data_IF_616878819080
#
_entry.id   IF_616878819080
#
_cell.length_a   1.000
_cell.length_b   1.000
_cell.length_c   1.000
_cell.angle_alpha   90.00
_cell.angle_beta   90.00
_cell.angle_gamma   90.00
#
_symmetry.space_group_name_H-M   'P 1'
#
loop_
_entity.id
_entity.type
_entity.pdbx_description
1 polymer ?
#
# COMPACT_ATOMS: atom_id res chain seq x y z
N UNK A 1 10.80 11.25 0.50
CA UNK A 1 10.16 11.69 1.71
C UNK A 1 8.54 11.18 2.08
N UNK A 2 8.62 10.61 2.86
CA UNK A 2 6.98 10.21 3.01
C UNK A 2 6.27 11.38 4.35
N UNK A 3 4.79 11.65 3.96
CA UNK A 3 3.58 12.46 4.70
C UNK A 3 3.34 11.74 5.34
N UNK A 4 2.86 11.83 6.43
CA UNK A 4 1.55 11.25 7.20
C UNK A 4 0.46 12.43 7.36
N UNK A 5 -0.90 11.84 6.93
CA UNK A 5 -2.26 12.73 7.42
C UNK A 5 -2.75 11.77 8.47
N UNK A 6 -3.39 12.51 9.72
CA UNK A 6 -4.14 11.74 10.72
C UNK A 6 -5.66 11.43 10.27
N UNK A 7 -5.93 11.71 8.81
CA UNK A 7 -7.31 11.57 8.06
C UNK A 7 -7.34 10.18 7.64
N UNK A 8 -8.46 8.98 7.69
CA UNK A 8 -8.44 7.08 7.19
C UNK A 8 -9.30 8.38 5.51
N UNK A 9 -8.66 7.56 4.36
CA UNK A 9 -9.11 7.38 3.21
C UNK A 9 -10.61 7.33 2.69
N UNK A 10 -11.49 6.59 3.47
CA UNK A 10 -12.47 6.01 3.70
C UNK A 10 -13.33 6.53 4.75
N UNK A 11 -14.30 6.86 4.77
CA UNK A 11 -15.11 6.97 5.74
C UNK A 11 -15.56 5.57 6.62
N UNK A 12 -15.31 5.22 7.50
CA UNK A 12 -15.78 3.54 8.57
C UNK A 12 -17.20 3.44 9.19
N UNK A 13 -17.85 2.44 8.72
CA UNK A 13 -18.83 2.67 9.62
C UNK A 13 -19.19 2.18 10.90
N UNK A 14 -19.65 2.62 11.87
CA UNK A 14 -19.73 2.20 13.38
C UNK A 14 -20.34 0.94 13.30
N UNK A 15 -19.13 -0.08 13.77
CA UNK A 15 -19.59 -1.57 14.00
C UNK A 15 -20.70 -1.84 15.43
N UNK A 16 -21.76 -2.55 15.15
CA UNK A 16 -22.41 -2.43 16.04
C UNK A 16 -22.40 -3.55 17.18
N UNK A 17 -21.64 -4.94 17.04
CA UNK A 17 -21.54 -5.37 17.71
C UNK A 17 -19.83 -6.26 17.44
N UNK A 18 -19.07 -6.05 18.12
CA UNK A 18 -17.65 -7.26 17.75
C UNK A 18 -17.69 -8.51 17.59
N UNK A 19 -16.73 -8.84 16.46
CA UNK A 19 -17.14 -10.44 15.40
C UNK A 19 -15.96 -10.80 15.30
N UNK A 20 -15.24 -11.61 16.18
CA UNK A 20 -14.03 -11.79 16.33
C UNK A 20 -13.26 -12.70 14.58
N UNK A 21 -14.22 -13.70 14.29
CA UNK A 21 -14.20 -14.54 12.99
C UNK A 21 -13.79 -13.18 11.94
N UNK A 22 -15.13 -12.60 11.84
CA UNK A 22 -14.80 -11.13 10.51
C UNK A 22 -12.96 -10.19 10.89
N UNK A 23 -13.26 -10.34 12.05
CA UNK A 23 -11.68 -9.60 12.44
C UNK A 23 -10.52 -10.76 11.66
N UNK A 24 -10.71 -11.74 11.88
CA UNK A 24 -9.79 -12.55 11.68
C UNK A 24 -9.65 -12.96 9.66
N UNK A 25 -10.63 -12.41 8.90
CA UNK A 25 -10.99 -12.56 7.82
C UNK A 25 -10.12 -11.53 7.31
N UNK A 26 -10.26 -10.36 7.99
CA UNK A 26 -9.75 -9.23 7.71
C UNK A 26 -8.41 -8.93 7.77
N UNK A 27 -7.63 -9.73 8.87
CA UNK A 27 -6.35 -10.05 9.03
C UNK A 27 -5.50 -10.57 8.01
N UNK A 28 -6.32 -11.85 7.33
CA UNK A 28 -5.75 -12.55 6.36
C UNK A 28 -5.33 -11.29 5.07
N UNK A 29 -6.56 -10.61 4.81
CA UNK A 29 -6.52 -9.62 3.82
C UNK A 29 -5.45 -8.35 3.84
N UNK A 30 -5.11 -8.06 5.31
CA UNK A 30 -4.01 -7.17 5.75
C UNK A 30 -2.33 -7.88 5.26
N UNK A 31 -2.43 -8.96 6.54
CA UNK A 31 -1.39 -9.21 6.58
C UNK A 31 -0.62 -10.89 6.02
N UNK A 32 -1.97 -11.42 5.32
CA UNK A 32 -1.73 -12.65 4.33
C UNK A 32 -0.91 -12.71 3.32
N UNK A 33 -0.70 -14.00 2.85
CA UNK A 33 0.25 -14.18 1.38
C UNK A 33 0.22 -12.77 0.54
N UNK A 34 -1.35 -12.49 0.30
CA UNK A 34 -1.47 -11.33 -0.59
C UNK A 34 -2.36 -10.45 -0.25
N UNK A 35 -2.18 -10.42 0.85
CA UNK A 35 -2.82 -9.38 1.85
C UNK A 35 -1.67 -7.89 1.06
N UNK A 36 -2.43 -6.74 1.89
CA UNK A 36 -2.46 -5.22 1.43
C UNK A 36 -0.65 -5.03 1.84
N UNK A 37 -0.30 -5.20 2.57
CA UNK A 37 1.01 -5.53 3.18
C UNK A 37 2.02 -6.04 2.38
N UNK A 38 1.62 -7.63 1.82
CA UNK A 38 2.81 -8.16 1.06
C UNK A 38 3.17 -7.27 -0.42
N UNK A 39 1.57 -6.81 -0.94
CA UNK A 39 1.40 -6.16 -2.37
C UNK A 39 2.46 -5.05 -1.96
N UNK A 40 2.31 -3.96 -0.69
CA UNK A 40 2.52 -2.63 -0.65
C UNK A 40 4.50 -3.33 0.20
N UNK A 41 4.73 -3.60 0.40
CA UNK A 41 6.22 -3.71 0.79
C UNK A 41 6.70 -4.91 -0.75
N UNK A 42 6.17 -5.44 -1.73
CA UNK A 42 6.67 -5.37 -2.76
C UNK A 42 6.96 -4.15 -3.72
N UNK A 43 6.26 -3.25 -3.84
CA UNK A 43 6.30 -2.37 -4.36
C UNK A 43 7.01 -1.33 -4.34
N UNK A 44 7.47 -0.86 -2.41
CA UNK A 44 7.96 -0.21 -1.86
C UNK A 44 9.86 -0.46 -2.15
N UNK A 45 9.70 -2.28 -1.79
CA UNK A 45 11.37 -2.16 -2.13
C UNK A 45 11.60 -2.35 -3.92
N UNK A 46 10.60 -3.31 -4.47
CA UNK A 46 11.21 -2.91 -6.11
C UNK A 46 11.23 -1.45 -6.64
N UNK A 47 10.22 -0.16 -6.05
CA UNK A 47 10.40 1.01 -6.52
C UNK A 47 12.12 1.76 -6.60
N UNK A 48 12.95 1.89 -5.62
CA UNK A 48 14.12 2.19 -5.51
C UNK A 48 15.10 1.56 -6.54
N UNK A 49 15.04 -0.10 -6.79
CA UNK A 49 15.81 -0.49 -7.48
C UNK A 49 15.44 -0.19 -9.28
N UNK A 50 14.28 -0.09 -9.28
CA UNK A 50 13.56 0.17 -10.93
C UNK A 50 14.04 1.86 -11.11
N UNK A 51 14.06 2.84 -10.28
CA UNK A 51 14.05 4.11 -10.21
C UNK A 51 16.26 4.24 -10.70
N UNK A 52 16.18 3.34 -9.85
CA UNK A 52 18.19 3.44 -10.03
C UNK A 52 18.63 3.06 -11.48
N UNK A 53 18.03 1.49 -11.91
CA UNK A 53 18.36 1.37 -12.89
C UNK A 53 18.07 2.09 -14.04
N UNK A 54 16.53 3.20 -13.79
CA UNK A 54 16.04 4.23 -14.39
C UNK A 54 16.77 5.17 -14.64
N UNK A 55 17.18 5.62 -14.14
CA UNK A 55 18.19 6.83 -14.16
C UNK A 55 19.37 7.01 -15.25
N UNK A 56 19.25 5.92 -15.47
CA UNK A 56 20.06 5.67 -16.93
C UNK A 56 19.56 5.47 -18.30
N UNK A 57 18.30 5.63 -18.49
CA UNK A 57 17.43 5.50 -19.86
C UNK A 57 16.20 6.11 -19.57
N UNK A 58 16.34 7.17 -20.39
CA UNK A 58 15.54 8.46 -20.14
C UNK A 58 13.88 8.15 -20.99
N UNK A 59 13.68 7.16 -21.07
CA UNK A 59 12.02 6.74 -22.00
C UNK A 59 10.93 5.97 -21.43
N UNK A 60 11.57 5.48 -20.49
CA UNK A 60 9.97 4.91 -19.34
C UNK A 60 9.49 5.33 -18.09
N UNK A 61 9.44 6.41 -18.46
CA UNK A 61 8.95 7.54 -16.88
C UNK A 61 8.08 7.36 -16.23
N UNK A 62 7.01 7.40 -17.37
CA UNK A 62 5.44 6.93 -16.89
C UNK A 62 5.32 5.96 -15.94
N UNK A 63 5.66 4.61 -16.11
CA UNK A 63 5.59 3.64 -15.19
C UNK A 63 6.47 3.40 -14.36
N UNK A 64 7.46 4.37 -14.01
CA UNK A 64 8.58 4.52 -12.27
C UNK A 64 7.27 5.65 -11.63
N UNK A 65 6.30 6.29 -11.86
CA UNK A 65 5.80 7.21 -11.55
C UNK A 65 4.59 6.38 -10.88
N UNK A 66 3.87 5.66 -11.77
CA UNK A 66 2.92 5.17 -11.29
C UNK A 66 3.28 3.64 -10.14
N UNK A 67 4.18 3.17 -10.32
CA UNK A 67 4.90 2.31 -9.45
C UNK A 67 4.59 2.86 -7.81
N UNK A 68 5.34 3.95 -7.94
CA UNK A 68 5.17 4.44 -6.61
C UNK A 68 3.74 5.47 -5.80
N UNK A 69 2.74 5.20 -6.50
CA UNK A 69 1.73 6.18 -6.58
C UNK A 69 0.75 4.61 -5.46
N UNK A 70 1.03 3.58 -6.06
CA UNK A 70 0.40 2.29 -5.81
C UNK A 70 0.50 2.33 -4.15
N UNK A 71 1.95 2.03 -3.51
CA UNK A 71 2.20 1.82 -2.42
C UNK A 71 1.58 2.94 -1.53
N UNK A 72 2.07 3.64 -1.63
CA UNK A 72 1.41 4.85 -0.77
C UNK A 72 0.28 5.33 -0.48
N UNK A 73 -1.08 4.85 -1.55
CA UNK A 73 -2.46 4.59 -1.31
C UNK A 73 -2.57 3.30 -0.58
N UNK A 74 -1.86 2.07 -0.35
CA UNK A 74 -1.78 1.63 0.54
C UNK A 74 -1.50 1.65 1.69
N UNK A 75 -1.03 2.29 1.77
CA UNK A 75 -0.35 2.55 3.58
C UNK A 75 -0.89 3.91 4.10
N UNK A 76 -1.75 4.56 3.15
CA UNK A 76 -2.76 5.31 3.60
C UNK A 76 -4.21 4.70 4.18
N UNK A 77 -4.26 3.34 3.82
CA UNK A 77 -5.29 2.73 4.62
C UNK A 77 -4.93 2.18 5.43
N UNK A 78 -4.06 1.78 5.96
CA UNK A 78 -3.89 0.82 7.34
C UNK A 78 -3.08 1.76 8.19
N UNK A 79 -3.89 3.01 8.39
CA UNK A 79 -3.35 3.93 9.45
C UNK A 79 -4.88 5.40 9.32
#
# INVERSE_FOLDING_TARGET
MFKRMDEIMIEIPEVKKPDPNAAAAVQELLGGKFGEMSTSKFLIVQSPIFIFQYRHQNHVMKFSVYIKSIPLHTIALET
#
